data_IF_179052450483
#
_entry.id   IF_179052450483
#
_cell.length_a   1.000
_cell.length_b   1.000
_cell.length_c   1.000
_cell.angle_alpha   90.00
_cell.angle_beta   90.00
_cell.angle_gamma   90.00
#
_symmetry.space_group_name_H-M   'P 1'
#
loop_
_entity.id
_entity.type
_entity.pdbx_description
1 polymer ?
#
# COMPACT_ATOMS: atom_id res chain seq x y z
N UNK A 1 -6.06 31.94 11.27
CA UNK A 1 -6.80 30.95 11.67
C UNK A 1 -8.17 30.34 10.70
N UNK A 2 -7.78 30.11 9.66
CA UNK A 2 -9.16 29.90 8.81
C UNK A 2 -9.62 28.46 9.80
N UNK A 3 -11.02 28.35 9.94
CA UNK A 3 -11.84 28.18 10.61
C UNK A 3 -12.23 27.17 9.68
N UNK A 4 -11.72 25.54 9.87
CA UNK A 4 -12.42 24.52 9.14
C UNK A 4 -13.32 24.55 8.95
N UNK A 5 -14.66 24.21 8.03
CA UNK A 5 -15.92 24.56 7.99
C UNK A 5 -16.06 22.61 7.95
N UNK A 6 -16.44 22.08 9.30
CA UNK A 6 -16.83 21.09 9.26
C UNK A 6 -17.48 20.14 8.50
N UNK A 7 -17.07 18.73 8.10
CA UNK A 7 -17.99 18.50 7.12
C UNK A 7 -18.13 17.23 7.42
N UNK A 8 -19.65 16.78 6.60
CA UNK A 8 -19.60 14.98 6.86
C UNK A 8 -19.23 14.20 5.78
N UNK A 9 -18.08 13.61 6.28
CA UNK A 9 -17.43 12.90 5.29
C UNK A 9 -17.77 11.05 4.92
N UNK A 10 -18.22 10.65 3.87
CA UNK A 10 -18.70 9.45 3.74
C UNK A 10 -17.14 8.50 2.73
N UNK A 11 -17.14 7.83 3.31
CA UNK A 11 -15.26 6.92 2.87
C UNK A 11 -16.16 5.54 2.45
N UNK A 12 -16.06 5.18 1.24
CA UNK A 12 -16.35 3.89 0.43
C UNK A 12 -14.75 3.21 0.12
N UNK A 13 -15.08 2.04 1.37
CA UNK A 13 -12.93 1.63 1.30
C UNK A 13 -13.67 -0.04 0.69
N UNK A 14 -12.88 -0.56 -0.28
CA UNK A 14 -13.25 -2.07 -0.54
C UNK A 14 -12.14 -3.09 0.31
N UNK A 15 -11.11 -2.61 1.28
CA UNK A 15 -10.65 -3.18 2.03
C UNK A 15 -10.47 -2.25 3.26
N UNK A 16 -10.72 -2.47 4.35
CA UNK A 16 -10.49 -1.60 5.62
C UNK A 16 -9.89 -2.98 6.73
N UNK A 17 -9.41 -2.62 8.23
CA UNK A 17 -8.75 -3.17 9.11
C UNK A 17 -9.61 -3.56 9.82
N UNK A 18 -9.32 -4.74 10.52
CA UNK A 18 -8.14 -5.31 10.95
C UNK A 18 -7.49 -6.16 9.88
N UNK A 19 -7.91 -6.57 9.17
CA UNK A 19 -6.80 -7.67 8.03
C UNK A 19 -6.04 -6.76 7.49
N UNK A 20 -5.08 -6.86 7.47
CA UNK A 20 -4.15 -6.60 6.75
C UNK A 20 -4.15 -6.09 4.91
N UNK A 21 -4.07 -5.04 4.54
CA UNK A 21 -3.61 -4.35 3.33
C UNK A 21 -3.36 -3.09 3.16
N UNK A 22 -2.80 -2.75 2.23
CA UNK A 22 -1.96 -1.55 1.72
C UNK A 22 -3.25 -0.08 1.47
N UNK A 23 -4.33 -0.88 0.79
CA UNK A 23 -5.53 -0.07 0.60
C UNK A 23 -6.23 0.58 1.94
N UNK A 24 -6.25 -1.06 2.57
CA UNK A 24 -6.92 -0.81 3.57
C UNK A 24 -6.82 0.42 4.68
N UNK A 25 -5.24 0.04 4.81
CA UNK A 25 -4.76 0.94 5.89
C UNK A 25 -4.19 2.34 5.41
N UNK A 26 -4.41 2.92 4.28
CA UNK A 26 -4.75 4.10 3.47
C UNK A 26 -6.16 4.75 4.14
N UNK A 27 -7.23 3.58 3.63
CA UNK A 27 -8.51 4.63 3.75
C UNK A 27 -8.41 4.50 5.31
N UNK A 28 -7.84 3.60 6.39
CA UNK A 28 -7.76 3.75 7.76
C UNK A 28 -7.08 5.34 8.19
N UNK A 29 -6.30 5.24 8.05
CA UNK A 29 -5.09 6.65 7.97
C UNK A 29 -6.14 7.70 7.46
N UNK A 30 -7.11 7.75 6.44
CA UNK A 30 -7.45 8.97 5.77
C UNK A 30 -8.62 9.09 6.51
N UNK A 31 -9.42 8.32 7.30
CA UNK A 31 -10.83 7.95 8.00
C UNK A 31 -10.45 8.71 9.40
N UNK A 32 -9.38 8.28 10.13
CA UNK A 32 -8.66 8.63 11.47
C UNK A 32 -7.90 10.16 11.05
N UNK A 33 -7.61 10.51 10.21
CA UNK A 33 -6.79 12.15 10.56
C UNK A 33 -8.39 13.11 10.01
N UNK A 34 -9.19 12.64 9.37
CA UNK A 34 -10.22 13.20 9.35
C UNK A 34 -10.83 13.54 10.47
N UNK A 35 -11.24 12.84 10.98
CA UNK A 35 -11.68 12.38 12.29
C UNK A 35 -11.14 13.49 13.18
N UNK A 36 -9.88 13.31 13.54
CA UNK A 36 -9.09 13.93 14.29
C UNK A 36 -9.02 15.56 13.97
N UNK A 37 -9.61 15.76 12.70
CA UNK A 37 -9.67 17.13 12.36
C UNK A 37 -11.54 18.20 12.66
N UNK A 38 -11.87 16.96 13.33
CA UNK A 38 -13.23 17.31 13.74
C UNK A 38 -14.43 17.32 12.85
N UNK A 39 -13.81 16.06 11.73
CA UNK A 39 -15.27 16.18 10.60
C UNK A 39 -15.80 14.52 10.97
N UNK A 40 -16.98 14.53 10.69
CA UNK A 40 -17.75 13.49 11.14
C UNK A 40 -17.93 12.43 10.04
N UNK A 41 -16.99 11.45 10.33
CA UNK A 41 -16.56 10.47 9.25
C UNK A 41 -17.61 9.33 9.31
N UNK A 42 -17.76 8.28 8.11
CA UNK A 42 -18.19 7.32 8.22
C UNK A 42 -17.90 6.36 6.86
N UNK A 43 -17.56 5.35 7.74
CA UNK A 43 -16.79 4.22 6.41
C UNK A 43 -17.70 3.51 6.23
N UNK A 44 -17.58 3.01 4.62
CA UNK A 44 -18.29 1.94 4.37
C UNK A 44 -17.44 1.07 3.76
N UNK A 45 -17.41 -0.40 4.48
CA UNK A 45 -16.68 -1.54 3.93
C UNK A 45 -17.39 -2.87 3.45
N UNK A 46 -16.73 -3.97 3.33
CA UNK A 46 -17.55 -5.30 3.93
C UNK A 46 -16.51 -6.04 4.66
N UNK A 47 -17.40 -6.87 5.44
CA UNK A 47 -16.77 -8.09 6.01
C UNK A 47 -15.75 -8.97 5.20
N UNK A 48 -14.81 -9.07 6.01
CA UNK A 48 -13.68 -9.35 4.84
C UNK A 48 -13.24 -11.45 5.72
N UNK A 49 -13.50 -11.35 6.89
CA UNK A 49 -13.88 -12.18 7.96
C UNK A 49 -14.84 -13.69 7.87
N UNK A 50 -14.77 -14.45 8.41
CA UNK A 50 -16.03 -15.23 8.50
C UNK A 50 -16.55 -15.15 10.34
N UNK A 51 -15.60 -15.13 11.00
CA UNK A 51 -15.41 -14.55 12.66
C UNK A 51 -15.59 -12.84 12.34
N UNK A 52 -16.78 -12.41 12.73
CA UNK A 52 -16.96 -11.04 12.23
C UNK A 52 -16.90 -10.58 13.72
N UNK A 53 -16.85 -11.04 14.89
CA UNK A 53 -16.31 -10.04 15.79
C UNK A 53 -15.17 -9.75 16.01
N UNK A 54 -14.11 -10.24 14.88
CA UNK A 54 -12.94 -8.92 15.65
C UNK A 54 -13.15 -8.54 14.56
N UNK A 55 -13.98 -8.19 13.54
CA UNK A 55 -13.85 -6.75 12.92
C UNK A 55 -14.88 -5.77 13.70
N UNK A 56 -15.99 -6.02 14.40
CA UNK A 56 -17.02 -5.58 15.15
C UNK A 56 -16.04 -4.80 16.30
N UNK A 57 -15.45 -5.84 16.77
CA UNK A 57 -14.50 -5.35 18.12
C UNK A 57 -13.30 -4.37 17.55
N UNK A 58 -12.80 -4.42 16.69
CA UNK A 58 -11.89 -3.30 16.26
C UNK A 58 -12.69 -2.03 15.48
N UNK A 59 -14.24 -1.91 15.53
CA UNK A 59 -14.54 -0.97 14.41
C UNK A 59 -15.37 -0.45 16.16
N UNK A 60 -15.16 -0.71 17.26
CA UNK A 60 -16.30 -0.48 18.33
C UNK A 60 -15.33 0.54 19.01
N UNK A 61 -13.54 0.18 18.62
CA UNK A 61 -12.80 0.82 19.10
C UNK A 61 -12.42 2.35 18.59
N UNK A 62 -12.86 2.54 17.10
CA UNK A 62 -12.78 3.80 16.20
C UNK A 62 -13.45 4.86 16.83
N UNK A 63 -12.92 6.32 16.66
CA UNK A 63 -13.41 7.43 16.77
C UNK A 63 -14.70 8.18 15.53
N UNK A 64 -14.82 7.13 14.36
CA UNK A 64 -16.10 7.40 13.86
C UNK A 64 -17.19 6.00 13.37
N UNK A 65 -17.87 6.05 12.90
CA UNK A 65 -18.87 4.87 12.25
C UNK A 65 -18.48 4.15 11.34
N UNK A 66 -18.09 2.73 11.29
CA UNK A 66 -17.91 2.01 10.33
C UNK A 66 -19.22 0.97 9.88
N UNK A 67 -19.53 1.03 8.96
CA UNK A 67 -20.51 0.51 8.27
C UNK A 67 -20.11 -1.00 7.54
N UNK A 68 -20.40 -2.00 7.88
CA UNK A 68 -20.05 -3.30 7.53
C UNK A 68 -20.84 -4.07 6.59
N UNK A 69 -21.16 -4.63 5.09
CA UNK A 69 -21.75 -5.16 4.45
C UNK A 69 -21.29 -6.28 4.08
N UNK A 70 -22.30 -7.34 4.40
CA UNK A 70 -22.48 -9.04 4.64
C UNK A 70 -22.00 -8.73 2.74
N UNK A 71 -21.29 -9.96 2.75
CA UNK A 71 -20.93 -10.95 1.21
C UNK A 71 -21.94 -11.60 0.72
N UNK A 72 -22.88 -11.45 -0.07
CA UNK A 72 -23.59 -12.58 -0.41
C UNK A 72 -22.71 -13.86 -1.53
N UNK A 73 -23.54 -14.85 -1.37
CA UNK A 73 -23.38 -15.92 -2.57
C UNK A 73 -22.98 -15.55 -3.74
N UNK A 74 -24.17 -14.53 -4.36
CA UNK A 74 -24.58 -13.61 -5.38
C UNK A 74 -24.19 -12.26 -5.43
N UNK A 75 -22.51 -12.26 -6.43
CA UNK A 75 -22.47 -11.01 -5.77
C UNK A 75 -22.87 -9.45 -6.22
N UNK A 76 -24.50 -9.90 -7.07
CA UNK A 76 -25.35 -8.82 -7.50
C UNK A 76 -26.23 -8.39 -6.42
N UNK A 77 -26.46 -9.51 -5.30
CA UNK A 77 -26.76 -8.86 -4.34
C UNK A 77 -25.86 -8.29 -3.21
N UNK A 78 -24.67 -8.36 -3.56
CA UNK A 78 -23.60 -7.88 -2.61
C UNK A 78 -23.53 -6.00 -3.55
N UNK A 79 -23.76 -6.09 -4.25
CA UNK A 79 -23.61 -4.92 -5.04
C UNK A 79 -24.74 -4.19 -4.77
N UNK A 80 -25.72 -4.55 -4.39
CA UNK A 80 -27.01 -4.06 -4.25
C UNK A 80 -27.29 -3.59 -2.89
N UNK A 81 -26.63 -4.41 -2.10
CA UNK A 81 -26.33 -3.87 -0.71
C UNK A 81 -25.86 -2.59 -0.29
N UNK A 82 -24.02 -2.86 -1.05
CA UNK A 82 -23.16 -1.79 -1.21
C UNK A 82 -24.29 -0.45 -1.88
N UNK A 83 -24.62 -0.42 -2.42
CA UNK A 83 -25.27 0.99 -3.26
C UNK A 83 -26.48 1.37 -2.62
N UNK A 84 -27.05 0.23 -1.69
CA UNK A 84 -28.28 1.19 -0.83
C UNK A 84 -27.78 1.33 0.67
N UNK A 85 -26.41 1.17 1.26
CA UNK A 85 -26.01 1.76 2.00
C UNK A 85 -25.23 2.82 2.05
N UNK A 86 -24.56 3.05 1.07
CA UNK A 86 -23.91 4.20 0.11
C UNK A 86 -24.90 5.57 0.26
N UNK A 87 -26.28 4.94 -0.51
CA UNK A 87 -27.22 5.96 -0.55
C UNK A 87 -27.84 6.41 0.52
N UNK A 88 -28.64 5.36 1.19
CA UNK A 88 -29.03 5.73 2.69
C UNK A 88 -28.03 6.74 3.42
N UNK A 89 -26.18 6.57 3.48
CA UNK A 89 -25.58 7.51 4.37
C UNK A 89 -25.46 8.44 3.94
N UNK A 90 -25.49 8.59 2.61
CA UNK A 90 -24.88 9.68 1.78
C UNK A 90 -26.55 10.88 2.08
N UNK A 91 -27.65 10.60 1.39
CA UNK A 91 -28.80 11.13 2.17
C UNK A 91 -29.17 11.35 2.95
N UNK A 92 -28.32 10.68 4.37
CA UNK A 92 -29.01 11.06 5.78
C UNK A 92 -27.89 12.26 6.04
N UNK A 93 -26.93 12.66 5.33
CA UNK A 93 -26.16 14.06 5.37
C UNK A 93 -25.94 14.53 4.18
N UNK A 94 -27.10 15.98 4.15
CA UNK A 94 -26.87 17.03 2.82
C UNK A 94 -25.18 17.29 3.12
N UNK A 95 -24.55 17.71 1.78
CA UNK A 95 -23.47 17.75 1.26
C UNK A 95 -22.35 16.83 1.40
N UNK A 96 -22.65 15.79 2.01
CA UNK A 96 -21.40 15.26 2.46
C UNK A 96 -20.18 15.05 1.25
N UNK A 97 -18.96 14.75 1.68
CA UNK A 97 -18.30 14.56 0.77
C UNK A 97 -17.58 13.22 0.63
N UNK A 98 -17.27 12.64 -0.21
CA UNK A 98 -17.69 11.26 -0.85
C UNK A 98 -16.14 10.89 -1.29
N UNK A 99 -15.44 10.33 -0.22
CA UNK A 99 -13.69 9.34 -0.93
C UNK A 99 -15.07 7.94 -1.57
N UNK A 100 -14.37 7.46 -2.77
CA UNK A 100 -14.13 5.99 -3.12
C UNK A 100 -12.78 5.64 -3.20
N UNK A 101 -12.39 4.30 -2.41
CA UNK A 101 -11.14 3.72 -2.60
C UNK A 101 -10.58 2.52 -2.59
N UNK A 102 -10.69 1.87 -3.47
CA UNK A 102 -10.44 0.50 -4.49
C UNK A 102 -11.79 0.27 -5.10
N UNK A 103 -11.58 -0.92 -5.86
CA UNK A 103 -12.58 -1.41 -7.12
C UNK A 103 -14.08 -1.11 -7.01
N UNK A 104 -14.55 -1.77 -5.70
CA UNK A 104 -15.85 -1.95 -5.71
C UNK A 104 -16.21 -0.83 -5.20
N UNK A 105 -15.78 0.40 -4.21
CA UNK A 105 -16.03 1.05 -4.06
C UNK A 105 -16.58 2.50 -5.03
N UNK A 106 -15.45 2.63 -6.30
CA UNK A 106 -15.81 3.39 -7.38
C UNK A 106 -16.45 2.71 -8.28
N UNK A 107 -17.41 1.10 -8.10
CA UNK A 107 -17.95 1.45 -9.10
C UNK A 107 -19.53 1.77 -8.33
N UNK A 108 -19.60 1.26 -7.02
CA UNK A 108 -20.58 1.62 -6.16
C UNK A 108 -21.14 3.28 -6.26
N UNK A 109 -19.21 4.31 -6.34
CA UNK A 109 -20.32 5.77 -6.48
C UNK A 109 -20.25 6.04 -7.79
N UNK A 110 -19.99 5.72 -8.63
CA UNK A 110 -20.02 5.46 -10.27
C UNK A 110 -21.42 5.53 -10.71
N UNK A 111 -22.09 4.13 -9.84
CA UNK A 111 -23.17 3.83 -10.58
C UNK A 111 -24.49 4.62 -9.42
N UNK A 112 -23.98 5.28 -8.32
CA UNK A 112 -24.82 6.50 -7.86
C UNK A 112 -24.62 7.78 -8.34
N UNK A 113 -23.30 8.07 -8.76
CA UNK A 113 -23.18 9.28 -9.91
C UNK A 113 -23.87 9.83 -11.22
N UNK A 114 -24.23 8.32 -11.59
CA UNK A 114 -24.98 8.19 -12.94
C UNK A 114 -26.63 8.73 -12.88
N UNK A 115 -27.06 8.21 -11.83
CA UNK A 115 -28.90 9.04 -11.05
C UNK A 115 -28.76 9.78 -11.07
N UNK A 116 -27.75 10.23 -10.18
CA UNK A 116 -27.07 11.79 -9.42
C UNK A 116 -26.21 12.28 -9.08
N UNK A 117 -25.44 13.37 -9.97
CA UNK A 117 -23.76 13.75 -10.10
C UNK A 117 -23.85 14.44 -8.80
N UNK A 118 -22.95 13.46 -8.07
CA UNK A 118 -22.56 14.39 -7.20
C UNK A 118 -20.83 15.42 -7.68
N UNK A 119 -21.15 16.74 -6.97
CA UNK A 119 -19.92 17.87 -7.23
C UNK A 119 -19.01 17.27 -5.78
N UNK A 120 -19.65 16.75 -5.25
CA UNK A 120 -18.20 16.40 -4.14
C UNK A 120 -17.49 14.97 -4.18
N UNK A 121 -17.64 14.14 -5.06
CA UNK A 121 -17.32 13.10 -5.32
C UNK A 121 -15.55 12.94 -5.47
N UNK A 122 -14.79 11.93 -4.68
CA UNK A 122 -13.46 11.74 -4.93
C UNK A 122 -13.40 10.13 -5.13
N UNK A 123 -12.64 9.97 -6.28
CA UNK A 123 -12.11 8.81 -6.05
C UNK A 123 -10.31 8.94 -5.54
N UNK A 124 -9.81 7.72 -5.20
CA UNK A 124 -8.34 7.37 -4.26
C UNK A 124 -8.23 6.49 -5.17
N UNK A 125 -6.95 6.55 -6.35
CA UNK A 125 -6.55 4.97 -7.11
C UNK A 125 -5.46 5.01 -6.78
N UNK A 126 -5.63 3.40 -6.16
CA UNK A 126 -3.79 2.93 -5.97
C UNK A 126 -3.40 1.87 -7.15
N UNK A 127 -4.06 1.98 -8.23
CA UNK A 127 -3.20 1.11 -9.64
C UNK A 127 -3.73 0.10 -9.63
N UNK A 128 -3.65 -1.23 -8.97
CA UNK A 128 -4.11 -2.13 -9.26
C UNK A 128 -6.17 -2.69 -9.93
N UNK A 129 -7.07 -1.31 -9.10
CA UNK A 129 -7.89 -1.70 -9.79
C UNK A 129 -8.04 -1.47 -11.12
N UNK A 130 -7.46 -0.60 -11.90
CA UNK A 130 -7.56 -0.20 -13.28
C UNK A 130 -7.56 -1.38 -14.58
N UNK A 131 -6.77 -2.25 -14.04
CA UNK A 131 -6.57 -3.37 -15.13
C UNK A 131 -7.04 -4.49 -14.87
N UNK A 132 -7.26 -4.97 -13.79
CA UNK A 132 -8.11 -6.01 -13.22
C UNK A 132 -9.35 -5.99 -13.62
N UNK A 133 -9.96 -7.41 -14.24
CA UNK A 133 -11.26 -7.92 -14.81
C UNK A 133 -11.18 -7.96 -16.23
N UNK A 134 -12.30 -8.72 -16.54
CA UNK A 134 -13.24 -8.95 -17.92
C UNK A 134 -13.34 -7.42 -18.46
N UNK A 135 -13.26 -7.47 -19.86
CA UNK A 135 -13.79 -5.99 -20.64
C UNK A 135 -14.75 -5.39 -20.50
N UNK A 136 -15.89 -5.66 -19.40
CA UNK A 136 -17.32 -5.28 -19.12
C UNK A 136 -16.91 -4.16 -17.50
N UNK A 137 -15.84 -5.02 -16.74
CA UNK A 137 -15.18 -4.62 -15.42
C UNK A 137 -14.45 -3.19 -16.35
N UNK A 138 -13.58 -3.22 -17.04
CA UNK A 138 -12.81 -2.33 -17.29
C UNK A 138 -13.38 -1.12 -17.95
N UNK A 139 -14.47 -1.59 -18.62
CA UNK A 139 -15.68 -0.27 -18.81
C UNK A 139 -16.39 0.31 -18.24
N UNK A 140 -16.80 -0.45 -16.78
CA UNK A 140 -17.64 0.02 -15.66
C UNK A 140 -16.25 0.78 -14.76
N UNK A 141 -15.23 0.57 -15.04
CA UNK A 141 -14.12 1.26 -14.42
C UNK A 141 -13.70 2.79 -14.76
N UNK A 142 -13.43 2.43 -16.16
CA UNK A 142 -13.50 4.09 -17.09
C UNK A 142 -14.86 4.77 -16.87
N UNK A 143 -15.90 4.18 -16.94
CA UNK A 143 -17.30 5.17 -16.53
C UNK A 143 -16.71 5.64 -15.39
N UNK A 144 -16.86 4.89 -14.49
CA UNK A 144 -16.84 5.03 -12.75
C UNK A 144 -15.98 6.28 -12.87
N UNK A 145 -14.44 6.42 -13.15
CA UNK A 145 -13.46 7.62 -13.14
C UNK A 145 -14.49 8.75 -13.82
N UNK A 146 -15.20 8.43 -15.41
CA UNK A 146 -15.21 10.10 -15.54
C UNK A 146 -16.53 10.39 -14.68
N UNK A 147 -17.02 9.71 -13.97
CA UNK A 147 -18.01 10.53 -13.20
C UNK A 147 -18.09 11.31 -11.74
N UNK A 148 -16.51 10.86 -11.64
CA UNK A 148 -16.28 11.88 -10.24
C UNK A 148 -15.98 12.64 -10.63
N UNK A 149 -16.10 13.72 -9.27
CA UNK A 149 -15.92 15.33 -9.59
C UNK A 149 -14.33 15.39 -9.75
N UNK A 150 -13.49 15.19 -8.72
CA UNK A 150 -12.00 14.69 -9.02
C UNK A 150 -11.50 13.12 -8.57
N UNK A 151 -10.56 12.72 -9.71
CA UNK A 151 -9.83 11.53 -9.37
C UNK A 151 -8.35 11.94 -8.59
N UNK A 152 -7.58 10.94 -7.57
CA UNK A 152 -6.65 11.38 -6.80
C UNK A 152 -6.18 10.38 -7.24
N UNK A 153 -4.46 10.34 -7.95
CA UNK A 153 -3.41 9.14 -7.97
C UNK A 153 -2.90 9.55 -6.63
N UNK A 154 -2.34 7.74 -6.09
CA UNK A 154 -1.75 7.72 -5.45
C UNK A 154 0.33 8.05 -5.51
N UNK A 155 -0.04 8.16 -6.87
CA UNK A 155 1.90 8.09 -7.50
C UNK A 155 1.30 9.06 -8.68
N UNK A 156 2.73 9.32 -9.16
CA UNK A 156 2.95 9.83 -10.48
C UNK A 156 2.43 8.45 -11.41
N UNK A 157 3.06 7.55 -11.22
CA UNK A 157 2.67 6.12 -12.29
C UNK A 157 1.55 5.57 -12.42
N UNK A 158 0.51 6.06 -10.58
CA UNK A 158 -0.82 5.41 -10.94
C UNK A 158 -1.73 6.82 -11.27
N UNK A 159 -1.03 7.89 -11.74
CA UNK A 159 -1.87 8.82 -12.48
C UNK A 159 -1.70 8.41 -13.72
N UNK A 160 -0.97 8.09 -14.40
CA UNK A 160 0.04 7.75 -15.70
C UNK A 160 -0.89 6.46 -16.48
N UNK A 161 -0.99 5.69 -14.95
CA UNK A 161 -1.84 4.42 -15.57
C UNK A 161 -3.11 4.75 -15.96
N UNK A 162 -3.76 5.48 -14.80
CA UNK A 162 -4.96 6.19 -15.19
C UNK A 162 -5.21 7.05 -16.43
N UNK A 163 -4.14 7.75 -17.26
CA UNK A 163 -4.00 8.27 -18.76
C UNK A 163 -4.59 7.30 -19.51
N UNK A 164 -3.54 6.11 -19.41
CA UNK A 164 -3.57 4.97 -20.40
C UNK A 164 -5.05 4.54 -20.73
N UNK A 165 -5.78 4.61 -19.01
CA UNK A 165 -7.74 4.19 -19.34
C UNK A 165 -8.57 5.57 -20.08
N UNK A 166 -8.23 6.20 -19.80
CA UNK A 166 -8.65 7.66 -20.07
C UNK A 166 -8.00 9.03 -19.70
N UNK A 167 -7.38 8.92 -20.68
CA UNK A 167 -6.37 10.59 -20.95
C UNK A 167 -6.78 11.72 -21.02
N UNK A 168 -7.80 11.61 -21.10
CA UNK A 168 -8.96 13.00 -20.98
C UNK A 168 -9.28 13.25 -19.64
N UNK A 169 -9.03 12.46 -18.60
CA UNK A 169 -9.36 12.49 -16.83
C UNK A 169 -8.18 13.80 -16.22
N UNK A 170 -9.10 14.50 -15.50
CA UNK A 170 -7.51 15.67 -14.81
C UNK A 170 -7.62 14.68 -13.46
N UNK A 171 -6.14 14.46 -12.75
CA UNK A 171 -5.80 13.38 -11.86
C UNK A 171 -4.71 14.44 -11.36
N UNK A 172 -4.82 14.34 -10.07
CA UNK A 172 -4.19 15.00 -9.05
C UNK A 172 -3.59 14.01 -8.28
N UNK A 173 -2.29 14.23 -8.25
CA UNK A 173 -1.56 13.34 -7.40
C UNK A 173 -1.38 13.51 -5.51
N UNK A 174 -1.53 12.67 -4.73
CA UNK A 174 -1.56 12.43 -3.67
C UNK A 174 -0.76 11.95 -3.16
N UNK A 175 -0.06 11.45 -2.93
CA UNK A 175 0.98 10.83 -2.25
C UNK A 175 0.63 10.46 -0.81
N UNK A 176 0.94 9.00 -0.57
CA UNK A 176 0.23 8.49 0.28
C UNK A 176 1.28 8.88 1.77
N UNK A 177 0.52 9.35 2.85
CA UNK A 177 1.06 9.33 3.84
C UNK A 177 1.10 7.93 4.99
N UNK A 178 2.08 8.12 5.85
CA UNK A 178 2.00 6.79 6.63
C UNK A 178 1.89 7.30 8.22
N UNK A 179 2.21 6.44 9.41
CA UNK A 179 2.12 6.40 11.06
C UNK A 179 3.48 6.50 11.24
N UNK A 180 3.71 7.13 11.65
CA UNK A 180 5.65 7.45 11.67
C UNK A 180 5.35 6.14 13.16
N UNK A 181 6.41 5.44 12.91
CA UNK A 181 6.87 4.07 14.03
C UNK A 181 7.23 4.74 15.00
N UNK A 182 6.37 4.51 16.60
CA UNK A 182 7.24 5.29 17.66
C UNK A 182 8.06 4.63 18.04
N UNK A 183 9.58 5.95 18.43
CA UNK A 183 11.01 5.18 18.66
C UNK A 183 10.27 5.86 20.28
N UNK A 184 10.82 4.93 21.14
CA UNK A 184 11.35 5.34 22.49
C UNK A 184 12.35 6.56 22.66
N UNK A 185 12.36 7.44 23.69
CA UNK A 185 13.66 8.27 23.49
C UNK A 185 14.66 7.41 24.53
N UNK A 186 15.64 7.19 23.24
CA UNK A 186 17.07 6.96 23.92
C UNK A 186 17.14 5.56 23.26
N UNK A 187 16.44 4.93 22.68
CA UNK A 187 16.44 3.94 21.79
C UNK A 187 17.75 4.52 20.63
N UNK A 188 18.94 3.83 20.75
CA UNK A 188 20.21 3.86 20.22
C UNK A 188 19.89 2.73 18.76
N UNK A 189 19.76 2.84 17.42
CA UNK A 189 19.55 2.36 16.75
C UNK A 189 21.00 1.66 16.31
N UNK A 190 21.60 0.52 17.39
CA UNK A 190 22.81 -0.10 16.84
C UNK A 190 22.98 -1.13 15.93
N UNK A 191 23.15 -0.27 14.46
CA UNK A 191 23.53 -0.72 13.61
C UNK A 191 24.52 -1.80 13.81
N UNK A 192 24.42 -2.79 13.92
CA UNK A 192 25.32 -3.98 13.91
C UNK A 192 26.19 -4.02 13.10
N UNK A 193 27.15 -2.93 12.17
CA UNK A 193 27.98 -3.11 11.36
C UNK A 193 28.30 -4.41 10.49
N UNK A 194 28.63 -5.78 11.69
CA UNK A 194 28.83 -6.88 11.25
C UNK A 194 27.87 -7.91 10.98
N UNK A 195 26.71 -7.43 10.96
CA UNK A 195 25.67 -8.49 10.14
C UNK A 195 24.81 -7.68 9.66
N UNK A 196 25.32 -7.81 8.36
CA UNK A 196 23.91 -6.88 7.41
C UNK A 196 22.78 -7.46 6.92
N UNK A 197 21.67 -6.65 7.55
CA UNK A 197 20.45 -7.05 7.21
C UNK A 197 19.39 -6.26 5.45
N UNK A 198 19.39 -7.06 4.78
CA UNK A 198 17.67 -6.87 3.87
C UNK A 198 16.44 -7.12 4.45
N UNK A 199 15.47 -5.97 4.36
CA UNK A 199 14.66 -6.27 5.06
C UNK A 199 13.14 -6.16 3.61
N UNK A 200 12.17 -7.01 3.48
CA UNK A 200 11.39 -6.43 2.45
C UNK A 200 9.67 -6.92 3.53
N UNK A 201 9.09 -5.75 3.48
CA UNK A 201 7.81 -5.66 4.26
C UNK A 201 6.62 -5.80 3.13
N UNK A 202 5.53 -7.31 3.69
CA UNK A 202 4.69 -7.02 2.71
C UNK A 202 4.26 -8.94 2.29
N UNK A 203 2.93 -8.74 1.98
CA UNK A 203 2.43 -10.34 1.40
C UNK A 203 3.66 -10.53 1.05
N UNK A 204 3.96 -11.86 0.94
CA UNK A 204 4.36 -12.79 -0.01
C UNK A 204 4.29 -12.87 -1.44
N UNK A 205 4.58 -12.31 -2.49
CA UNK A 205 3.82 -12.11 -3.44
C UNK A 205 4.60 -12.48 -4.87
N UNK A 206 4.31 -12.54 -5.93
CA UNK A 206 4.97 -12.32 -7.23
C UNK A 206 5.32 -10.37 -7.52
N UNK A 207 4.13 -10.08 -7.08
CA UNK A 207 4.39 -8.61 -7.23
C UNK A 207 4.74 -7.86 -6.39
N UNK A 208 4.99 -8.11 -5.04
CA UNK A 208 6.34 -7.64 -4.40
C UNK A 208 7.57 -7.79 -4.19
N UNK A 209 8.14 -8.44 -5.51
CA UNK A 209 9.16 -9.34 -5.81
C UNK A 209 9.91 -9.66 -5.18
N UNK A 210 9.61 -10.21 -4.11
CA UNK A 210 11.11 -11.22 -2.76
C UNK A 210 11.81 -11.89 -3.67
N UNK A 211 11.61 -12.67 -4.48
CA UNK A 211 12.07 -13.30 -5.99
C UNK A 211 13.40 -12.65 -6.42
N UNK A 212 12.98 -11.33 -6.80
CA UNK A 212 14.10 -10.46 -7.65
C UNK A 212 14.99 -10.03 -6.43
N UNK A 213 14.71 -9.90 -5.24
CA UNK A 213 15.92 -10.12 -4.03
C UNK A 213 16.70 -11.31 -3.64
N UNK A 214 15.93 -12.42 -4.44
CA UNK A 214 16.89 -13.89 -3.98
C UNK A 214 17.81 -14.00 -5.05
N UNK A 215 16.98 -13.86 -6.28
CA UNK A 215 18.13 -13.46 -7.12
C UNK A 215 18.91 -12.75 -7.07
N UNK A 216 19.18 -11.37 -6.55
CA UNK A 216 20.28 -10.56 -6.04
C UNK A 216 21.48 -11.15 -4.92
N UNK A 217 21.15 -12.10 -4.39
CA UNK A 217 21.86 -12.80 -3.21
C UNK A 217 22.78 -13.22 -3.45
N UNK A 218 23.30 -14.09 -4.61
CA UNK A 218 24.18 -14.26 -5.04
C UNK A 218 25.27 -13.63 -5.57
N UNK A 219 25.17 -12.17 -6.03
CA UNK A 219 25.93 -11.67 -6.21
C UNK A 219 26.26 -10.68 -5.08
N UNK A 220 25.37 -10.19 -3.86
CA UNK A 220 25.92 -9.56 -2.77
C UNK A 220 26.63 -10.74 -2.38
N UNK A 221 26.44 -11.79 -2.06
CA UNK A 221 27.20 -12.61 -1.17
C UNK A 221 28.68 -12.62 -1.41
N UNK A 222 29.13 -12.47 -2.54
CA UNK A 222 30.45 -12.43 -2.92
C UNK A 222 31.69 -11.65 -2.42
N UNK A 223 30.42 -10.39 -2.09
CA UNK A 223 31.05 -9.26 -1.06
C UNK A 223 30.61 -9.05 0.04
N UNK A 224 29.74 -9.34 0.89
CA UNK A 224 29.18 -9.01 1.89
C UNK A 224 28.41 -11.27 2.38
N UNK A 225 29.32 -11.69 2.44
CA UNK A 225 29.03 -12.96 2.98
C UNK A 225 28.09 -13.62 4.08
N UNK A 226 28.44 -12.74 5.28
CA UNK A 226 27.00 -12.56 6.39
C UNK A 226 25.59 -11.58 5.97
N UNK A 227 25.46 -11.73 4.89
CA UNK A 227 24.32 -10.47 4.75
C UNK A 227 23.00 -11.62 4.38
N UNK A 228 21.71 -10.58 5.63
CA UNK A 228 20.46 -11.89 5.91
C UNK A 228 19.63 -10.70 4.99
N UNK A 229 18.54 -12.21 4.25
CA UNK A 229 17.31 -11.40 3.55
C UNK A 229 16.17 -11.68 4.87
N UNK A 230 15.64 -10.98 5.43
CA UNK A 230 14.36 -10.70 6.37
C UNK A 230 13.42 -10.72 5.30
N UNK A 231 12.49 -12.06 5.67
CA UNK A 231 10.82 -11.36 4.74
C UNK A 231 9.84 -11.26 5.98
N UNK A 232 8.91 -10.41 5.71
CA UNK A 232 7.60 -9.88 6.74
C UNK A 232 6.22 -10.00 6.03
N UNK A 233 5.71 -10.95 6.27
CA UNK A 233 4.35 -10.91 5.54
C UNK A 233 3.60 -12.38 5.36
N UNK A 234 2.24 -12.19 5.51
CA UNK A 234 1.71 -13.46 4.90
C UNK A 234 2.07 -14.57 4.10
N UNK A 235 2.56 -15.20 3.85
CA UNK A 235 3.78 -16.19 3.26
C UNK A 235 2.94 -17.35 2.30
N UNK A 236 2.29 -16.62 1.50
CA UNK A 236 1.21 -16.80 0.71
C UNK A 236 1.90 -17.53 -0.99
N UNK A 237 3.33 -17.53 -0.77
CA UNK A 237 4.29 -17.92 -1.98
C UNK A 237 5.30 -18.54 -1.93
N UNK A 238 5.60 -18.93 -0.25
CA UNK A 238 6.92 -18.95 0.69
C UNK A 238 7.33 -20.33 0.04
N UNK A 239 6.97 -21.25 -0.49
CA UNK A 239 7.44 -22.70 -0.71
C UNK A 239 8.21 -22.11 -2.37
N UNK A 240 7.62 -21.60 -3.11
CA UNK A 240 7.94 -21.02 -4.61
C UNK A 240 9.38 -20.18 -4.07
N UNK A 241 9.89 -19.42 -2.83
CA UNK A 241 10.58 -18.68 -3.09
C UNK A 241 11.96 -19.24 -2.23
N UNK A 242 11.47 -20.37 -1.56
CA UNK A 242 12.19 -21.61 -0.59
C UNK A 242 12.65 -22.21 -2.18
N UNK A 243 12.39 -22.99 -2.64
CA UNK A 243 12.29 -23.83 -3.91
C UNK A 243 13.78 -22.76 -4.49
N UNK A 244 13.13 -21.14 -5.27
CA UNK A 244 14.15 -20.44 -5.86
C UNK A 244 15.35 -20.46 -4.90
N UNK A 245 15.79 -19.98 -3.66
CA UNK A 245 16.30 -19.63 -2.66
C UNK A 245 17.81 -20.92 -2.70
N UNK A 246 17.12 -22.32 -3.03
CA UNK A 246 17.98 -23.68 -2.98
C UNK A 246 18.40 -23.68 -3.97
N UNK A 247 17.69 -23.84 -5.03
CA UNK A 247 18.08 -23.66 -6.46
C UNK A 247 19.34 -22.41 -6.76
N UNK A 248 19.18 -21.35 -6.47
CA UNK A 248 20.80 -20.53 -5.93
C UNK A 248 21.74 -20.52 -5.26
N UNK A 249 21.29 -21.88 -4.20
CA UNK A 249 22.39 -21.66 -2.79
C UNK A 249 22.54 -20.69 -1.86
N UNK A 250 21.65 -20.11 -1.81
CA UNK A 250 21.16 -18.75 -1.00
C UNK A 250 20.16 -19.09 -0.05
N UNK A 251 19.17 -20.33 0.49
CA UNK A 251 18.83 -20.51 1.25
C UNK A 251 19.05 -20.55 3.26
N UNK A 252 19.92 -20.46 3.22
CA UNK A 252 20.88 -20.08 4.87
C UNK A 252 20.54 -18.79 4.88
N UNK A 253 20.47 -17.75 3.64
CA UNK A 253 20.38 -16.34 4.19
C UNK A 253 18.91 -15.60 4.17
N UNK A 254 17.75 -16.51 3.69
CA UNK A 254 16.47 -16.24 3.17
C UNK A 254 15.55 -16.76 4.90
N UNK A 255 15.13 -15.96 5.43
CA UNK A 255 14.34 -15.76 6.61
C UNK A 255 13.27 -15.45 6.60
N UNK A 256 12.20 -16.20 6.66
CA UNK A 256 10.48 -16.18 6.35
C UNK A 256 9.85 -15.76 7.98
N UNK A 257 9.57 -14.71 8.19
CA UNK A 257 8.53 -14.22 10.11
C UNK A 257 7.45 -14.67 9.62
N UNK A 258 6.88 -14.86 8.91
CA UNK A 258 5.22 -14.61 8.23
C UNK A 258 4.50 -13.22 8.94
N UNK A 259 3.38 -13.54 9.59
CA UNK A 259 2.51 -11.84 9.92
C UNK A 259 3.24 -11.89 11.64
N UNK A 260 3.45 -11.06 11.34
CA UNK A 260 4.47 -10.62 13.12
C UNK A 260 3.68 -9.28 13.77
N UNK A 261 3.63 -9.05 14.93
CA UNK A 261 3.21 -8.09 15.76
C UNK A 261 3.71 -6.64 15.25
N UNK A 262 2.98 -5.63 15.79
CA UNK A 262 3.91 -4.63 15.11
C UNK A 262 5.33 -4.28 16.04
N UNK A 263 5.51 -4.71 17.21
CA UNK A 263 6.47 -4.34 18.19
C UNK A 263 7.58 -5.11 17.40
N UNK A 264 7.15 -6.65 16.95
CA UNK A 264 8.21 -7.45 16.10
C UNK A 264 8.22 -6.73 15.21
N UNK A 265 7.45 -6.32 14.33
CA UNK A 265 8.16 -5.58 12.87
C UNK A 265 9.01 -4.66 13.03
N UNK A 266 8.70 -3.89 14.10
CA UNK A 266 9.68 -2.52 14.70
C UNK A 266 10.86 -3.03 15.29
N UNK A 267 11.26 -4.09 15.64
CA UNK A 267 12.41 -4.98 16.10
C UNK A 267 13.07 -5.44 15.04
N UNK A 268 12.59 -5.84 13.64
CA UNK A 268 13.30 -6.29 12.45
C UNK A 268 13.58 -5.37 11.73
N UNK A 269 12.70 -4.08 12.22
CA UNK A 269 12.67 -3.38 10.90
C UNK A 269 14.42 -2.47 11.56
N UNK A 270 14.10 -2.35 12.60
CA UNK A 270 15.27 -1.54 13.31
C UNK A 270 16.78 -2.31 13.59
N UNK A 271 16.67 -3.59 13.24
CA UNK A 271 18.03 -4.56 12.94
C UNK A 271 18.66 -4.51 11.54
N UNK A 272 17.57 -3.88 10.33
CA UNK A 272 17.50 -4.28 9.12
C UNK A 272 18.41 -2.55 8.78
N UNK A 273 19.34 -3.08 7.53
CA UNK A 273 20.19 -2.64 7.00
C UNK A 273 19.69 -1.33 5.19
N UNK A 274 18.96 -2.19 4.94
CA UNK A 274 18.41 -1.52 3.70
C UNK A 274 16.98 -1.99 3.50
N UNK A 275 16.36 -1.43 3.37
CA UNK A 275 14.95 -2.01 2.95
C UNK A 275 14.61 -1.84 1.85
N UNK A 276 14.31 -3.34 1.01
CA UNK A 276 14.10 -3.87 -0.39
C UNK A 276 12.65 -4.06 -0.88
N UNK A 277 12.17 -3.60 -1.59
CA UNK A 277 10.74 -3.71 -2.68
C UNK A 277 11.09 -3.86 -4.13
N UNK A 278 11.43 -4.82 -4.53
CA UNK A 278 11.85 -4.67 -6.14
C UNK A 278 10.38 -5.30 -7.08
N UNK A 279 9.38 -4.57 -6.56
CA UNK A 279 7.77 -5.18 -7.07
C UNK A 279 7.71 -5.43 -8.81
N UNK A 280 6.90 -6.03 -9.30
CA UNK A 280 6.77 -6.51 -10.51
C UNK A 280 5.43 -5.88 -10.90
N UNK A 281 5.35 -5.78 -11.84
CA UNK A 281 3.68 -5.25 -12.98
C UNK A 281 3.76 -6.98 -13.31
N UNK A 282 2.64 -7.54 -12.79
CA UNK A 282 1.89 -8.10 -13.55
C UNK A 282 1.09 -8.55 -14.83
N UNK A 283 1.19 -9.26 -15.26
CA UNK A 283 0.44 -9.81 -17.03
C UNK A 283 -0.89 -9.19 -16.36
N UNK A 284 -2.13 -9.34 -15.14
CA UNK A 284 -3.40 -9.27 -15.25
C UNK A 284 -3.21 -7.69 -14.79
N UNK A 285 -2.02 -6.58 -14.87
CA UNK A 285 -2.26 -5.76 -14.88
C UNK A 285 -2.61 -5.12 -12.99
N UNK A 286 -1.80 -6.34 -11.89
CA UNK A 286 -1.85 -5.83 -10.75
C UNK A 286 -0.31 -5.40 -10.35
N UNK A 287 -0.27 -4.39 -9.64
CA UNK A 287 1.01 -3.10 -9.59
C UNK A 287 1.12 -3.15 -8.42
N UNK A 288 2.57 -2.57 -7.89
CA UNK A 288 2.54 -1.59 -6.51
C UNK A 288 2.06 -0.51 -6.91
N UNK A 289 1.10 0.53 -6.07
CA UNK A 289 0.93 1.58 -6.71
C UNK A 289 1.89 3.01 -6.16
N UNK A 290 2.44 2.60 -5.18
CA UNK A 290 3.33 3.21 -4.00
C UNK A 290 4.35 2.87 -3.08
N UNK A 291 3.69 2.09 -2.24
CA UNK A 291 5.15 1.17 -1.30
C UNK A 291 5.13 2.10 -0.23
N UNK A 292 4.47 1.86 1.11
CA UNK A 292 3.89 2.89 2.16
C UNK A 292 4.97 2.49 3.32
N UNK A 293 4.95 0.60 2.82
CA UNK A 293 6.09 0.27 3.98
C UNK A 293 7.96 0.86 3.76
N UNK A 294 7.77 1.65 2.53
CA UNK A 294 9.36 2.01 2.27
C UNK A 294 9.03 3.11 3.50
N UNK A 295 8.25 4.13 3.14
CA UNK A 295 7.95 5.11 4.37
C UNK A 295 8.45 5.23 5.80
N UNK A 296 7.90 4.07 6.19
CA UNK A 296 7.75 3.15 7.46
C UNK A 296 9.33 2.87 7.67
N UNK A 297 10.03 2.42 7.12
CA UNK A 297 11.00 2.06 7.20
C UNK A 297 12.24 3.59 6.98
N UNK A 298 12.14 4.19 6.09
CA UNK A 298 12.84 5.17 6.15
C UNK A 298 12.69 5.98 7.24
N UNK A 299 11.61 6.42 7.69
CA UNK A 299 11.07 7.13 9.14
C UNK A 299 12.30 6.84 10.25
N UNK A 300 12.81 5.53 10.39
CA UNK A 300 13.99 4.53 11.37
C UNK A 300 15.00 4.56 10.75
N UNK A 301 15.52 5.46 9.64
CA UNK A 301 16.94 6.21 9.25
C UNK A 301 17.18 4.73 8.13
N UNK A 302 16.19 3.96 7.51
CA UNK A 302 16.76 2.73 6.80
C UNK A 302 16.37 3.13 5.56
N UNK A 303 17.71 3.29 4.67
CA UNK A 303 17.28 3.46 2.88
C UNK A 303 16.48 2.53 2.30
N UNK A 304 16.11 2.78 1.30
CA UNK A 304 15.30 1.77 0.26
C UNK A 304 16.06 1.52 -0.83
N UNK A 305 16.20 0.52 -1.81
CA UNK A 305 15.63 -0.08 -3.34
C UNK A 305 14.90 -0.43 -3.31
N UNK A 306 14.46 0.19 -4.57
CA UNK A 306 12.63 0.06 -4.65
C UNK A 306 12.79 -0.08 -6.50
N UNK A 307 11.94 -0.59 -6.76
CA UNK A 307 11.80 -0.99 -8.43
C UNK A 307 11.48 0.30 -9.43
N UNK A 308 11.71 0.54 -10.24
CA UNK A 308 11.94 1.57 -11.35
C UNK A 308 10.24 1.61 -12.08
N UNK A 309 9.81 0.53 -12.59
CA UNK A 309 8.83 0.14 -13.33
C UNK A 309 7.68 0.23 -12.28
N UNK A 310 7.20 1.06 -11.08
CA UNK A 310 6.34 0.94 -10.47
C UNK A 310 5.89 2.09 -9.38
N UNK A 311 4.94 2.68 -8.50
CA UNK A 311 4.26 3.45 -7.30
C UNK A 311 5.93 3.75 -6.71
N UNK A 312 6.63 2.99 -6.64
CA UNK A 312 7.54 2.92 -5.39
C UNK A 312 8.78 3.86 -5.94
N UNK A 313 9.06 4.10 -6.80
CA UNK A 313 9.90 4.94 -7.76
C UNK A 313 9.21 6.66 -7.02
N UNK A 314 7.68 6.46 -6.15
CA UNK A 314 7.60 7.77 -6.10
C UNK A 314 7.88 7.94 -4.22
N UNK A 315 7.89 6.88 -3.85
CA UNK A 315 8.64 6.57 -2.42
C UNK A 315 9.70 6.72 -2.16
N UNK A 316 10.34 6.43 -2.81
CA UNK A 316 12.41 6.82 -2.98
C UNK A 316 12.68 8.33 -3.87
N UNK A 317 12.97 9.16 -3.14
CA UNK A 317 13.92 10.21 -4.25
C UNK A 317 15.13 9.22 -4.15
N UNK A 318 16.00 9.63 -5.31
CA UNK A 318 16.87 8.21 -5.72
C UNK A 318 17.81 9.52 -5.73
N UNK A 319 18.81 8.56 -5.34
CA UNK A 319 20.21 8.92 -4.71
C UNK A 319 20.32 10.06 -3.62
N UNK A 320 19.13 10.30 -3.24
CA UNK A 320 19.16 11.01 -1.51
C UNK A 320 18.58 10.27 -0.64
N UNK A 321 17.37 9.64 -0.22
CA UNK A 321 16.58 8.18 0.31
C UNK A 321 17.21 7.00 0.35
N UNK A 322 17.73 6.78 -1.00
CA UNK A 322 17.33 5.53 -1.60
C UNK A 322 17.98 5.46 -3.09
N UNK A 323 18.02 4.33 -3.29
CA UNK A 323 18.10 3.80 -5.05
C UNK A 323 16.59 3.45 -5.64
N UNK A 324 16.57 3.56 -6.81
CA UNK A 324 15.27 3.20 -7.54
C UNK A 324 16.06 2.60 -8.79
N UNK A 325 15.69 1.07 -9.20
CA UNK A 325 16.57 0.16 -10.04
C UNK A 325 15.91 -0.48 -10.94
N UNK A 326 16.35 -1.13 -12.35
CA UNK A 326 15.98 -2.24 -12.88
C UNK A 326 15.53 -3.28 -11.53
N UNK A 327 14.97 -3.86 -11.24
CA UNK A 327 14.33 -4.90 -10.47
C UNK A 327 14.69 -6.11 -10.55
N UNK A 328 14.81 -6.30 -12.00
CA UNK A 328 15.12 -7.83 -12.79
C UNK A 328 16.74 -7.63 -13.01
N UNK A 329 17.60 -6.68 -12.91
CA UNK A 329 18.45 -6.77 -13.15
C UNK A 329 19.46 -6.99 -11.82
N UNK A 330 19.90 -7.77 -11.52
CA UNK A 330 20.53 -8.51 -10.60
C UNK A 330 22.10 -7.84 -10.07
N UNK A 331 22.58 -7.50 -11.15
CA UNK A 331 23.90 -6.60 -11.03
C UNK A 331 23.62 -5.20 -10.61
N UNK A 332 22.54 -4.22 -11.48
CA UNK A 332 22.22 -3.34 -11.09
C UNK A 332 21.86 -3.08 -9.36
N UNK A 333 20.68 -4.19 -9.08
CA UNK A 333 20.33 -4.38 -7.31
C UNK A 333 21.51 -4.54 -6.39
N UNK A 334 22.44 -4.66 -7.21
CA UNK A 334 23.86 -5.69 -6.15
C UNK A 334 24.36 -4.27 -5.89
N UNK A 335 24.50 -3.16 -7.15
CA UNK A 335 26.08 -2.20 -7.36
C UNK A 335 25.12 -1.07 -6.70
N UNK A 336 24.01 -1.05 -6.77
CA UNK A 336 23.24 -0.15 -5.64
C UNK A 336 23.14 -0.49 -4.11
N UNK A 337 23.12 -1.63 -4.00
CA UNK A 337 23.19 -1.98 -2.59
C UNK A 337 24.83 -1.14 -1.95
N UNK A 338 25.84 -1.75 -3.23
CA UNK A 338 27.50 -1.10 -2.58
C UNK A 338 26.85 0.34 -2.32
N UNK A 339 26.51 1.11 -3.51
CA UNK A 339 26.73 2.85 -3.30
C UNK A 339 25.76 2.86 -2.06
N UNK A 340 24.72 2.75 -1.71
CA UNK A 340 24.13 3.07 -0.22
C UNK A 340 25.15 2.77 0.92
N UNK A 341 25.72 0.93 0.73
CA UNK A 341 26.86 1.26 2.10
C UNK A 341 28.20 1.76 1.66
N UNK A 342 28.29 2.33 0.74
CA UNK A 342 29.58 3.55 0.67
C UNK A 342 29.49 4.62 1.29
N UNK A 343 27.97 5.28 1.43
CA UNK A 343 27.55 6.00 1.49
C UNK A 343 26.55 6.28 2.78
N UNK A 344 26.59 5.18 3.89
CA UNK A 344 25.51 4.90 4.55
C UNK A 344 25.12 5.83 5.44
N UNK A 345 25.78 6.62 6.15
CA UNK A 345 25.26 7.32 6.96
C UNK A 345 24.32 8.64 6.31
N UNK A 346 25.00 9.34 5.15
CA UNK A 346 24.06 10.18 4.06
C UNK A 346 22.50 9.49 3.96
N UNK A 347 22.51 8.34 3.47
CA UNK A 347 21.16 8.11 2.88
C UNK A 347 20.30 7.78 4.05
N UNK A 348 21.30 6.99 5.09
CA UNK A 348 20.13 6.96 6.31
C UNK A 348 19.65 8.30 6.89
N UNK A 349 20.43 9.55 7.24
CA UNK A 349 19.77 10.79 7.69
C UNK A 349 18.83 10.97 6.05
N UNK A 350 18.84 10.74 4.80
CA UNK A 350 18.21 11.72 4.20
C UNK A 350 16.90 10.79 3.91
N UNK A 351 17.10 9.43 4.52
CA UNK A 351 15.92 9.10 4.78
C UNK A 351 14.69 9.13 5.63
N UNK A 352 14.80 10.11 6.76
CA UNK A 352 14.37 10.28 7.94
C UNK A 352 13.50 11.68 7.74
#
# INVERSE_FOLDING_TARGET
LYKLELKNIVLLASEFPPLPGGIGNHAYNLALNFSKLGHNVTVITDYRVNQKEIEIDFDSSLPFLVIRIERKNNLLFTYLNRILAAKKTINKHKNSVIFASGRFSLWTVGILNFFKKNKNSFSVIHGSELFSGNYFEQKLTKYSLSSFHKNIAVSNFTRDLISKVNPNLEVEVINNGFSKIDIEEGEVFNKVKDKLSIITVGNVSQRKGQQNVIRALPSLLVKYPKIQYEIVGIPTEKESLLNLATQLGVDDHVYFHGAVSNNELKYLLKKSTVFFMLSNVLSNGDVEGFGIAILEANSLGIPAIGSSNSGISDAIKHKFSGLVVDSKNSEEVSAAFDLIMKDYEVYSENAI
#
